data_IF_430407207140
#
_entry.id   IF_430407207140
#
_cell.length_a   1.000
_cell.length_b   1.000
_cell.length_c   1.000
_cell.angle_alpha   90.00
_cell.angle_beta   90.00
_cell.angle_gamma   90.00
#
_symmetry.space_group_name_H-M   'P 1'
#
loop_
_entity.id
_entity.type
_entity.pdbx_description
1 polymer ?
#
# COMPACT_ATOMS: atom_id res chain seq x y z
N UNK A 1 -13.04 -16.89 9.28
CA UNK A 1 -12.05 -16.17 10.31
C UNK A 1 -11.11 -15.02 9.44
N UNK A 2 -10.56 -13.67 9.91
CA UNK A 2 -9.87 -12.79 9.29
C UNK A 2 -8.40 -13.25 9.16
N UNK A 3 -7.95 -14.11 9.75
CA UNK A 3 -6.44 -14.15 9.81
C UNK A 3 -6.30 -14.87 8.64
N UNK A 4 -7.23 -15.93 8.64
CA UNK A 4 -7.29 -16.99 7.47
C UNK A 4 -7.62 -16.19 5.92
N UNK A 5 -8.13 -15.16 6.05
CA UNK A 5 -8.74 -14.67 4.46
C UNK A 5 -7.55 -13.93 4.38
N UNK A 6 -6.70 -12.84 4.89
CA UNK A 6 -5.14 -12.25 4.86
C UNK A 6 -4.35 -13.33 4.45
N UNK A 7 -4.08 -14.28 5.03
CA UNK A 7 -3.18 -15.22 4.05
C UNK A 7 -3.52 -16.40 2.71
N UNK A 8 -5.05 -16.45 2.86
CA UNK A 8 -5.52 -16.74 1.21
C UNK A 8 -5.20 -15.43 0.15
N UNK A 9 -5.32 -14.51 0.64
CA UNK A 9 -5.58 -12.84 -0.06
C UNK A 9 -3.90 -12.66 -0.70
N UNK A 10 -2.93 -13.46 0.54
CA UNK A 10 -1.46 -13.33 0.28
C UNK A 10 -0.74 -14.02 -0.72
N UNK A 11 -1.17 -14.93 -0.64
CA UNK A 11 -0.89 -16.13 -1.80
C UNK A 11 -1.48 -15.52 -3.17
N UNK A 12 -2.20 -14.74 -3.62
CA UNK A 12 -3.30 -14.52 -4.72
C UNK A 12 -2.89 -12.67 -4.80
N UNK A 13 -1.95 -12.11 -4.75
CA UNK A 13 -1.77 -11.03 -5.06
C UNK A 13 -2.44 -9.97 -6.10
N UNK A 14 -2.43 -10.59 -6.80
CA UNK A 14 -3.12 -10.58 -8.22
C UNK A 14 -4.75 -9.44 -7.63
N UNK A 15 -4.78 -9.94 -7.06
CA UNK A 15 -6.62 -9.59 -6.47
C UNK A 15 -6.44 -8.09 -5.72
N UNK A 16 -4.70 -7.66 -5.69
CA UNK A 16 -4.86 -6.60 -4.63
C UNK A 16 -4.77 -5.23 -5.61
N UNK A 17 -3.82 -5.88 -7.23
CA UNK A 17 -3.50 -4.72 -7.93
C UNK A 17 -4.55 -4.09 -8.45
N UNK A 18 -4.14 -2.21 -8.89
CA UNK A 18 -5.20 -1.85 -9.20
C UNK A 18 -5.18 -1.15 -10.34
N UNK A 19 -4.62 -2.17 -11.35
CA UNK A 19 -4.86 -1.99 -12.56
C UNK A 19 -6.48 -2.99 -13.64
N UNK A 20 -7.16 -1.73 -14.32
CA UNK A 20 -7.87 -1.56 -14.67
C UNK A 20 -8.15 -1.98 -16.39
N UNK A 21 -7.15 -2.96 -16.92
CA UNK A 21 -6.84 -3.35 -17.98
C UNK A 21 -8.02 -4.51 -18.26
N UNK A 22 -8.51 -4.62 -19.50
CA UNK A 22 -9.60 -5.63 -19.48
C UNK A 22 -8.84 -7.20 -19.39
N UNK A 23 -7.75 -7.01 -19.24
CA UNK A 23 -6.36 -8.14 -19.18
C UNK A 23 -6.96 -8.38 -17.63
N UNK A 24 -6.56 -7.57 -17.01
CA UNK A 24 -6.04 -7.43 -15.85
C UNK A 24 -6.98 -7.81 -14.97
N UNK A 25 -8.41 -7.57 -15.17
CA UNK A 25 -9.81 -7.41 -15.10
C UNK A 25 -10.76 -8.81 -14.96
N UNK A 26 -10.14 -9.97 -16.22
CA UNK A 26 -10.43 -10.99 -16.29
C UNK A 26 -9.33 -11.83 -15.31
N UNK A 27 -7.99 -11.73 -14.99
CA UNK A 27 -7.42 -12.56 -14.46
C UNK A 27 -7.69 -12.07 -12.44
N UNK A 28 -8.26 -11.29 -12.50
CA UNK A 28 -8.56 -10.47 -10.90
C UNK A 28 -10.11 -11.30 -10.78
N UNK A 29 -10.82 -11.88 -12.05
CA UNK A 29 -11.61 -12.66 -12.01
C UNK A 29 -11.92 -13.90 -11.48
N UNK A 30 -10.83 -14.76 -11.92
CA UNK A 30 -10.03 -16.26 -12.26
C UNK A 30 -9.56 -16.18 -10.31
N UNK A 31 -8.83 -15.51 -10.23
CA UNK A 31 -8.15 -15.25 -8.69
C UNK A 31 -8.90 -14.79 -7.64
N UNK A 32 -10.30 -14.27 -7.59
CA UNK A 32 -11.00 -14.69 -6.89
C UNK A 32 -12.11 -15.44 -6.71
N UNK A 33 -12.20 -15.97 -7.79
CA UNK A 33 -13.23 -17.57 -7.61
C UNK A 33 -12.31 -18.55 -7.40
N UNK A 34 -11.01 -18.44 -7.38
CA UNK A 34 -9.91 -19.50 -6.58
C UNK A 34 -9.64 -19.17 -5.09
N UNK A 35 -10.09 -17.62 -4.73
CA UNK A 35 -9.65 -17.51 -3.24
C UNK A 35 -11.42 -17.59 -2.68
N UNK A 36 -12.48 -17.86 -3.30
CA UNK A 36 -13.64 -18.20 -2.80
C UNK A 36 -13.51 -19.54 -2.42
N UNK A 37 -12.65 -20.40 -3.72
CA UNK A 37 -13.23 -22.27 -3.51
C UNK A 37 -11.75 -22.27 -2.12
N UNK A 38 -11.00 -21.33 -2.38
CA UNK A 38 -9.84 -21.96 -1.16
C UNK A 38 -10.48 -21.45 0.14
N UNK A 39 -10.54 -20.08 0.33
CA UNK A 39 -11.52 -19.75 1.77
C UNK A 39 -12.84 -20.46 1.90
N UNK A 40 -13.67 -20.62 1.29
CA UNK A 40 -14.22 -21.55 1.71
C UNK A 40 -14.31 -23.00 2.09
N UNK A 41 -13.42 -23.54 1.31
CA UNK A 41 -12.72 -25.34 1.73
C UNK A 41 -12.44 -24.99 3.26
N UNK A 42 -11.44 -23.85 3.47
CA UNK A 42 -11.04 -23.68 4.54
C UNK A 42 -11.62 -23.15 6.26
N UNK A 43 -12.75 -22.28 5.66
CA UNK A 43 -14.00 -21.80 6.74
C UNK A 43 -14.70 -22.28 6.74
N UNK A 44 -14.86 -23.61 5.50
CA UNK A 44 -16.68 -24.18 5.96
C UNK A 44 -17.65 -23.40 5.70
N UNK A 45 -17.42 -22.57 4.87
CA UNK A 45 -18.88 -21.34 4.64
C UNK A 45 -18.74 -20.86 3.21
N UNK A 46 -19.98 -20.90 2.71
CA UNK A 46 -20.40 -20.69 1.57
C UNK A 46 -20.37 -18.92 1.35
N UNK A 47 -19.41 -18.45 1.46
CA UNK A 47 -19.35 -17.09 0.84
C UNK A 47 -19.07 -16.71 -0.69
N UNK A 48 -19.81 -15.75 -0.68
CA UNK A 48 -20.15 -15.21 -2.40
C UNK A 48 -19.08 -14.05 -2.83
N UNK A 49 -18.49 -14.14 -3.83
CA UNK A 49 -17.41 -13.13 -4.28
C UNK A 49 -17.55 -11.81 -3.91
N UNK A 50 -18.34 -11.39 -4.14
CA UNK A 50 -19.50 -10.03 -3.65
C UNK A 50 -19.49 -10.04 -1.66
N UNK A 51 -19.23 -11.13 -1.60
CA UNK A 51 -19.08 -10.77 0.16
C UNK A 51 -17.52 -10.47 0.31
N UNK A 52 -16.81 -11.58 0.04
CA UNK A 52 -15.61 -11.46 -0.12
C UNK A 52 -15.02 -10.28 -0.21
N UNK A 53 -15.41 -9.47 -0.96
CA UNK A 53 -14.49 -8.25 -1.47
C UNK A 53 -15.33 -7.18 -0.78
N UNK A 54 -16.60 -6.91 -0.03
CA UNK A 54 -17.11 -6.39 0.56
C UNK A 54 -16.40 -6.63 2.04
N UNK A 55 -15.60 -7.72 2.32
CA UNK A 55 -15.13 -8.17 3.73
C UNK A 55 -13.65 -7.47 3.20
N UNK A 56 -13.08 -7.60 2.35
CA UNK A 56 -11.47 -6.82 1.83
C UNK A 56 -11.65 -5.56 1.86
N UNK A 57 -12.41 -4.52 1.60
CA UNK A 57 -13.03 -3.32 1.38
C UNK A 57 -13.33 -2.88 2.78
N UNK A 58 -14.05 -3.46 3.64
CA UNK A 58 -13.89 -3.22 5.41
C UNK A 58 -12.65 -3.17 5.95
N UNK A 59 -11.90 -4.71 5.60
CA UNK A 59 -10.54 -4.42 6.31
C UNK A 59 -9.88 -2.88 5.72
N UNK A 60 -9.80 -3.14 4.69
CA UNK A 60 -9.12 -2.02 3.86
C UNK A 60 -9.36 -0.93 4.97
N UNK A 61 -10.43 -0.42 5.07
CA UNK A 61 -11.14 0.69 5.31
C UNK A 61 -10.69 1.13 6.97
N UNK A 62 -10.43 -0.16 7.76
CA UNK A 62 -10.46 -0.24 8.95
C UNK A 62 -8.79 0.00 9.41
N UNK A 63 -8.06 -0.67 8.62
CA UNK A 63 -6.56 -0.33 8.59
C UNK A 63 -6.28 0.95 8.29
N UNK A 64 -6.55 1.17 7.37
CA UNK A 64 -6.52 3.29 6.67
C UNK A 64 -6.55 3.70 8.23
N UNK A 65 -8.42 3.58 8.96
CA UNK A 65 -8.36 4.51 10.04
C UNK A 65 -7.46 4.34 11.04
N UNK A 66 -6.68 2.77 11.40
CA UNK A 66 -5.96 3.09 12.36
C UNK A 66 -4.31 3.42 12.14
N UNK A 67 -4.09 2.97 10.73
CA UNK A 67 -2.92 3.96 10.67
C UNK A 67 -2.99 5.53 10.26
N UNK A 68 -4.01 6.12 9.58
CA UNK A 68 -4.32 7.44 9.82
C UNK A 68 -4.52 8.20 11.15
N UNK A 69 -4.84 6.98 12.15
CA UNK A 69 -5.06 7.64 13.63
C UNK A 69 -3.56 7.65 14.06
N UNK A 70 -3.19 6.86 13.98
CA UNK A 70 -1.68 6.76 14.47
C UNK A 70 -0.65 8.65 14.24
N UNK A 71 -1.38 8.56 12.84
CA UNK A 71 -0.24 9.95 12.09
C UNK A 71 -0.89 11.42 12.51
N UNK A 72 -1.58 11.07 13.66
CA UNK A 72 -1.54 12.29 14.34
C UNK A 72 -1.65 12.28 15.94
N UNK A 73 -0.85 13.17 16.25
CA UNK A 73 0.18 12.64 17.85
C UNK A 73 -0.80 12.22 19.09
N UNK A 74 -1.69 11.64 18.76
CA UNK A 74 -2.77 10.15 19.68
C UNK A 74 -1.78 8.98 19.88
N UNK A 75 -1.85 8.68 21.11
CA UNK A 75 -1.49 7.44 21.66
C UNK A 75 -1.31 5.98 20.25
N UNK A 76 -0.16 5.71 20.23
CA UNK A 76 0.17 4.85 18.98
C UNK A 76 -1.08 3.20 19.54
N UNK A 77 -1.74 3.25 18.51
CA UNK A 77 -2.69 2.06 18.12
C UNK A 77 -1.62 0.57 17.89
N UNK A 78 -2.07 -0.26 18.73
CA UNK A 78 -1.49 -1.55 18.53
C UNK A 78 -2.50 -2.40 17.38
N UNK A 79 -1.99 -2.48 16.07
CA UNK A 79 -2.19 -3.28 15.14
C UNK A 79 -2.12 -4.63 15.96
N UNK A 80 -3.34 -5.61 15.00
CA UNK A 80 -3.21 -7.14 15.57
C UNK A 80 -2.25 -7.36 14.40
N UNK A 81 -1.54 -8.74 14.73
CA UNK A 81 -0.68 -9.75 14.11
C UNK A 81 -1.34 -9.37 12.45
N UNK A 82 -2.45 -9.88 12.63
CA UNK A 82 -2.99 -10.08 10.96
C UNK A 82 -2.95 -8.20 10.25
N UNK A 83 -3.48 -7.71 11.04
CA UNK A 83 -3.74 -6.44 10.22
C UNK A 83 -1.86 -5.83 10.26
N UNK A 84 -1.23 -6.49 10.75
CA UNK A 84 0.25 -5.79 10.14
C UNK A 84 0.49 -6.65 9.03
N UNK A 85 0.68 -7.87 8.91
CA UNK A 85 1.39 -8.78 7.67
C UNK A 85 0.15 -7.86 6.52
N UNK A 86 -1.02 -8.15 6.77
CA UNK A 86 -1.94 -7.39 5.38
C UNK A 86 -1.78 -5.58 5.26
N UNK A 87 -1.24 -5.14 6.10
CA UNK A 87 -0.09 -3.75 6.59
C UNK A 87 0.85 -3.82 5.42
N UNK A 88 1.60 -4.50 5.37
CA UNK A 88 3.26 -4.84 4.85
C UNK A 88 3.07 -5.43 3.72
N UNK A 89 1.75 -5.98 3.53
CA UNK A 89 1.36 -6.48 1.79
C UNK A 89 1.07 -5.39 1.07
N UNK A 90 -0.17 -4.59 1.40
CA UNK A 90 -0.43 -3.42 0.86
C UNK A 90 0.78 -2.68 0.86
N UNK A 91 1.71 -2.23 1.46
CA UNK A 91 2.57 -1.63 1.44
C UNK A 91 3.57 -1.55 -0.15
N UNK A 92 4.04 -2.76 0.18
CA UNK A 92 5.09 -3.51 -0.56
C UNK A 92 4.57 -3.77 -2.22
N UNK A 93 2.79 -3.66 -2.17
CA UNK A 93 2.51 -3.26 -3.25
C UNK A 93 2.39 -2.17 -4.68
N UNK A 94 3.04 -1.28 -3.75
CA UNK A 94 3.48 0.42 -4.15
C UNK A 94 2.29 0.68 -4.23
N UNK A 95 1.63 0.74 -2.73
CA UNK A 95 0.28 1.54 -2.43
C UNK A 95 0.30 3.50 -2.01
N UNK A 96 0.26 3.94 -2.83
CA UNK A 96 0.46 5.64 -2.71
C UNK A 96 -0.31 6.38 -1.25
N UNK A 97 -1.62 5.52 -0.71
CA UNK A 97 -2.20 5.72 0.11
C UNK A 97 -1.51 5.30 1.27
N UNK A 98 -0.69 4.11 1.52
CA UNK A 98 0.22 4.06 2.95
C UNK A 98 1.97 4.42 2.37
N UNK A 99 2.27 4.39 1.23
CA UNK A 99 3.44 4.67 0.94
C UNK A 99 3.75 6.36 0.60
N UNK A 100 3.81 6.68 2.21
CA UNK A 100 4.24 8.51 1.92
C UNK A 100 5.47 8.50 0.98
N UNK A 101 5.01 9.29 0.11
CA UNK A 101 6.54 9.89 -0.82
C UNK A 101 7.01 11.19 0.05
N UNK A 102 8.02 11.37 0.56
CA UNK A 102 8.60 12.07 1.29
C UNK A 102 8.38 13.35 0.73
N UNK A 103 8.19 14.45 0.59
CA UNK A 103 7.36 15.85 0.42
C UNK A 103 8.61 16.61 -0.01
N UNK A 104 8.52 16.92 -1.35
CA UNK A 104 9.34 17.88 -1.88
C UNK A 104 10.07 19.00 -1.08
N UNK A 105 11.49 18.84 -1.53
CA UNK A 105 12.16 19.22 -0.62
C UNK A 105 12.24 21.31 -1.02
N UNK A 106 11.30 21.83 0.25
CA UNK A 106 10.93 23.66 0.55
C UNK A 106 12.55 24.26 -0.80
N UNK A 107 12.20 24.45 -1.61
CA UNK A 107 13.51 25.14 -2.27
C UNK A 107 13.31 26.65 -1.82
N UNK A 108 13.52 27.23 -0.39
CA UNK A 108 13.46 28.32 -0.88
C UNK A 108 14.96 28.99 -1.77
N UNK A 109 14.42 29.75 -2.18
CA UNK A 109 15.51 31.06 -3.18
C UNK A 109 16.59 31.71 -2.20
N UNK A 110 17.38 31.31 -2.07
CA UNK A 110 18.46 32.31 -1.03
C UNK A 110 18.76 32.84 -2.19
N UNK A 111 18.53 34.64 -1.87
CA UNK A 111 19.15 35.42 -3.16
C UNK A 111 20.64 35.42 -3.14
N UNK A 112 20.38 36.58 -4.04
CA UNK A 112 22.03 35.96 -4.87
C UNK A 112 23.11 36.39 -3.80
N UNK A 113 23.88 35.44 -2.78
CA UNK A 113 25.32 35.98 -2.51
C UNK A 113 25.84 36.39 -3.45
N UNK A 114 26.95 37.55 -3.15
CA UNK A 114 27.75 38.37 -4.31
C UNK A 114 28.74 37.37 -5.16
N UNK A 115 28.87 37.90 -6.72
CA UNK A 115 29.74 37.13 -7.09
C UNK A 115 31.07 37.75 -6.57
N UNK A 116 31.81 37.28 -5.86
CA UNK A 116 33.47 37.67 -5.57
C UNK A 116 34.22 36.38 -6.91
N UNK A 117 34.92 37.61 -7.75
CA UNK A 117 36.27 37.25 -8.58
C UNK A 117 36.81 37.68 -8.24
N UNK A 118 38.12 36.26 -7.92
CA UNK A 118 39.52 36.21 -7.82
C UNK A 118 39.88 35.34 -7.60
N UNK A 119 40.34 34.42 -8.82
CA UNK A 119 42.19 34.87 -9.30
C UNK A 119 42.16 33.58 -9.78
N UNK A 120 42.32 32.70 -10.81
CA UNK A 120 43.51 31.31 -10.78
C UNK A 120 43.75 31.71 -12.52
N UNK A 121 44.66 32.75 -12.70
CA UNK A 121 45.44 32.43 -14.44
C UNK A 121 45.87 31.41 -14.45
N UNK A 122 46.08 30.59 -15.29
CA UNK A 122 46.81 29.49 -15.26
C UNK A 122 46.57 29.17 -17.09
N UNK A 123 47.92 28.98 -17.37
CA UNK A 123 48.52 28.73 -19.17
C UNK A 123 49.70 29.92 -19.34
N UNK A 124 50.81 29.80 -20.03
CA UNK A 124 51.42 28.71 -20.53
C UNK A 124 53.09 29.22 -20.56
N UNK A 125 54.04 28.21 -20.68
CA UNK A 125 55.16 28.43 -20.97
C UNK A 125 55.50 28.38 -22.37
#
# INVERSE_FOLDING_TARGET
DKALFVKVIAKQSVVLDKSKIPSAISAKKEAWKTVADTYNKASGTDLTTAQLLKMLNNIKTRLKKKTDLKCTGNKPIKLNNWETQFFELLNDNGNPVFSQVPGSVAVGVNAPEEIDVSEESSTST
#
